data_IF_633948009289
#
_entry.id   IF_633948009289
#
_cell.length_a   1.000
_cell.length_b   1.000
_cell.length_c   1.000
_cell.angle_alpha   90.00
_cell.angle_beta   90.00
_cell.angle_gamma   90.00
#
_symmetry.space_group_name_H-M   'P 1'
#
loop_
_entity.id
_entity.type
_entity.pdbx_description
1 polymer ?
#
# COMPACT_ATOMS: atom_id res chain seq x y z
N UNK A 1 8.35 -19.12 -15.50
CA UNK A 1 7.37 -18.37 -14.43
C UNK A 1 8.13 -18.92 -12.97
N UNK A 2 8.26 -20.04 -12.78
CA UNK A 2 8.47 -20.07 -10.93
C UNK A 2 9.67 -18.86 -10.37
N UNK A 3 10.63 -19.09 -11.09
CA UNK A 3 11.55 -18.03 -10.91
C UNK A 3 11.19 -16.38 -10.52
N UNK A 4 10.50 -15.76 -11.44
CA UNK A 4 10.05 -14.63 -11.56
C UNK A 4 9.00 -14.52 -10.55
N UNK A 5 8.12 -14.92 -10.05
CA UNK A 5 7.49 -15.18 -8.99
C UNK A 5 8.10 -15.24 -7.69
N UNK A 6 9.29 -16.10 -7.72
CA UNK A 6 9.80 -16.53 -6.52
C UNK A 6 10.60 -14.99 -6.33
N UNK A 7 10.63 -13.97 -7.06
CA UNK A 7 11.78 -13.12 -7.15
C UNK A 7 10.77 -11.93 -6.70
N UNK A 8 9.73 -11.54 -7.48
CA UNK A 8 8.45 -11.02 -6.96
C UNK A 8 7.84 -10.60 -5.47
N UNK A 9 7.95 -12.38 -4.86
CA UNK A 9 7.57 -12.31 -3.25
C UNK A 9 8.78 -12.41 -2.63
N UNK A 10 10.38 -12.26 -3.37
CA UNK A 10 11.24 -12.13 -2.27
C UNK A 10 10.91 -10.56 -1.38
N UNK A 11 10.92 -10.48 0.07
CA UNK A 11 11.00 -9.80 1.12
C UNK A 11 11.08 -8.43 1.10
N UNK A 12 12.93 -8.54 0.52
CA UNK A 12 13.25 -6.94 0.02
C UNK A 12 12.28 -6.49 -1.04
N UNK A 13 11.87 -7.27 -2.18
CA UNK A 13 11.21 -6.49 -3.58
C UNK A 13 9.60 -6.05 -2.77
N UNK A 14 9.01 -6.94 -2.24
CA UNK A 14 7.89 -6.48 -1.86
C UNK A 14 7.76 -5.41 -0.83
N UNK A 15 8.70 -5.38 -0.20
CA UNK A 15 9.08 -3.98 0.65
C UNK A 15 8.80 -2.99 -0.65
N UNK A 16 10.09 -2.92 -1.18
CA UNK A 16 10.16 -1.60 -2.02
C UNK A 16 9.26 -1.51 -2.63
N UNK A 17 8.47 -2.37 -3.56
CA UNK A 17 7.04 -2.41 -4.18
C UNK A 17 6.01 -1.75 -3.55
N UNK A 18 6.04 -2.51 -2.08
CA UNK A 18 4.81 -1.66 -1.32
C UNK A 18 4.94 0.45 -1.04
N UNK A 19 6.30 0.46 -0.60
CA UNK A 19 6.87 2.06 -0.80
C UNK A 19 6.43 2.40 -2.09
N UNK A 20 7.17 2.13 -3.29
CA UNK A 20 7.11 2.75 -4.40
C UNK A 20 5.50 3.19 -4.83
N UNK A 21 4.91 2.14 -4.60
CA UNK A 21 3.28 2.16 -5.04
C UNK A 21 2.91 3.33 -4.09
N UNK A 22 3.20 3.27 -2.85
CA UNK A 22 2.91 4.53 -1.73
C UNK A 22 3.22 5.84 -2.35
N UNK A 23 4.76 5.73 -2.32
CA UNK A 23 5.28 6.83 -3.00
C UNK A 23 4.97 7.79 -4.46
N UNK A 24 4.28 6.98 -5.13
CA UNK A 24 3.74 6.91 -6.12
C UNK A 24 2.26 7.74 -6.59
N UNK A 25 1.50 7.15 -5.72
CA UNK A 25 0.18 7.58 -4.88
C UNK A 25 0.30 9.31 -4.22
N UNK A 26 1.11 9.91 -4.18
CA UNK A 26 1.55 10.85 -3.99
C UNK A 26 1.90 12.18 -4.90
N UNK A 27 2.81 11.39 -5.94
CA UNK A 27 3.27 12.19 -7.07
C UNK A 27 2.61 11.99 -8.21
N UNK A 28 1.98 11.16 -8.64
CA UNK A 28 1.20 10.70 -9.96
C UNK A 28 0.13 11.74 -9.96
N UNK A 29 -1.01 11.71 -9.12
CA UNK A 29 -1.76 12.51 -8.99
C UNK A 29 -1.67 14.18 -8.85
N UNK A 30 -0.43 14.84 -8.74
CA UNK A 30 -0.22 15.59 -8.94
C UNK A 30 -0.10 16.28 -10.32
N UNK A 31 1.40 15.38 -10.68
CA UNK A 31 1.57 15.35 -12.33
C UNK A 31 0.22 15.09 -13.52
N UNK A 32 -0.62 14.55 -13.19
CA UNK A 32 -1.82 14.08 -13.88
C UNK A 32 -2.41 15.52 -14.15
N UNK A 33 -2.48 16.12 -13.13
CA UNK A 33 -3.69 17.50 -12.66
C UNK A 33 -3.62 18.19 -14.28
N UNK A 34 -2.58 18.01 -14.86
CA UNK A 34 -1.74 19.48 -15.74
C UNK A 34 -3.04 18.63 -17.25
N UNK A 35 -2.96 16.94 -17.18
CA UNK A 35 -4.11 16.57 -18.38
C UNK A 35 -6.04 16.67 -17.86
N UNK A 36 -6.06 17.35 -16.71
CA UNK A 36 -7.43 17.67 -16.25
C UNK A 36 -8.07 18.14 -17.55
N UNK A 37 -7.81 19.05 -18.43
CA UNK A 37 -8.70 20.02 -18.88
C UNK A 37 -8.62 19.60 -20.02
N UNK A 38 -7.16 19.15 -21.15
CA UNK A 38 -6.95 18.69 -22.24
C UNK A 38 -7.57 17.34 -22.44
N UNK A 39 -7.36 16.67 -21.36
CA UNK A 39 -7.17 15.03 -21.68
C UNK A 39 -7.99 14.52 -20.75
N UNK A 40 -9.17 14.75 -20.62
CA UNK A 40 -9.54 13.66 -19.45
C UNK A 40 -9.65 12.73 -18.69
N UNK A 41 -9.22 11.90 -20.11
CA UNK A 41 -9.51 10.50 -19.99
C UNK A 41 -7.98 10.09 -19.78
N UNK A 42 -7.23 10.22 -19.85
CA UNK A 42 -5.87 10.32 -19.10
C UNK A 42 -5.82 10.64 -17.83
N UNK A 43 -6.51 12.11 -17.28
CA UNK A 43 -6.41 12.17 -15.87
C UNK A 43 -6.96 10.98 -15.63
N UNK A 44 -8.27 10.93 -15.42
CA UNK A 44 -9.48 10.14 -15.14
C UNK A 44 -8.91 8.81 -14.89
N UNK A 45 -8.28 7.76 -15.76
CA UNK A 45 -7.66 6.29 -15.64
C UNK A 45 -6.22 6.68 -15.09
N UNK A 46 -5.64 7.61 -15.18
CA UNK A 46 -4.21 7.33 -14.76
C UNK A 46 -4.67 7.73 -12.86
N UNK A 47 -5.31 8.58 -12.48
CA UNK A 47 -5.72 9.01 -11.20
C UNK A 47 -6.15 7.13 -10.64
N UNK A 48 -7.32 6.60 -11.50
CA UNK A 48 -7.86 5.21 -10.99
C UNK A 48 -7.08 4.66 -10.60
N UNK A 49 -5.70 3.95 -11.38
CA UNK A 49 -4.45 3.16 -11.72
C UNK A 49 -3.64 3.95 -10.31
N UNK A 50 -3.73 4.94 -10.23
CA UNK A 50 -2.45 5.97 -9.34
C UNK A 50 -3.08 4.87 -7.53
N UNK A 51 -4.60 4.97 -7.63
CA UNK A 51 -5.36 5.11 -6.25
C UNK A 51 -5.33 3.14 -5.92
N UNK A 52 -5.71 2.56 -7.01
CA UNK A 52 -5.74 1.23 -7.00
C UNK A 52 -4.54 0.54 -6.75
N UNK A 53 -3.15 0.94 -6.95
CA UNK A 53 -1.81 0.55 -6.62
C UNK A 53 -1.84 1.02 -5.02
N UNK A 54 -2.27 2.14 -4.56
CA UNK A 54 -1.99 2.41 -3.49
C UNK A 54 -2.84 1.44 -2.09
N UNK A 55 -4.35 1.16 -3.15
CA UNK A 55 -4.94 -0.24 -2.61
C UNK A 55 -4.27 -1.04 -2.59
N UNK A 56 -3.43 -1.27 -3.31
CA UNK A 56 -2.63 -2.90 -3.40
C UNK A 56 -1.63 -2.95 -2.73
N UNK A 57 -0.97 -1.65 -2.49
CA UNK A 57 0.15 -1.48 -1.64
C UNK A 57 0.17 -2.03 -0.11
N UNK A 58 -1.35 -1.52 0.05
CA UNK A 58 -2.01 -1.46 1.64
C UNK A 58 -2.38 -3.05 1.92
N UNK A 59 -2.81 -3.61 0.77
CA UNK A 59 -3.11 -4.87 0.78
C UNK A 59 -1.78 -5.84 1.28
N UNK A 60 -1.01 -5.39 0.54
CA UNK A 60 0.51 -6.38 0.47
C UNK A 60 1.21 -6.05 1.97
N UNK A 61 1.25 -4.81 2.29
CA UNK A 61 1.48 -4.28 3.27
C UNK A 61 0.76 -5.14 5.02
N UNK A 62 -0.44 -5.18 4.17
CA UNK A 62 -1.40 -6.22 5.78
C UNK A 62 -0.45 -7.66 5.80
N UNK A 63 -0.42 -8.35 4.40
CA UNK A 63 0.24 -9.73 4.39
C UNK A 63 1.75 -9.56 4.25
N UNK A 64 2.46 -8.81 4.72
CA UNK A 64 3.78 -8.37 4.65
C UNK A 64 3.97 -9.61 5.60
N UNK A 65 3.64 -9.54 6.90
CA UNK A 65 4.43 -10.17 8.05
C UNK A 65 4.36 -12.05 7.65
N UNK A 66 3.11 -11.80 7.19
CA UNK A 66 2.60 -13.37 7.05
C UNK A 66 3.28 -14.14 5.98
N UNK A 67 3.93 -13.24 4.89
CA UNK A 67 4.59 -13.44 3.66
C UNK A 67 6.08 -13.85 4.20
N UNK A 68 6.60 -12.95 4.94
CA UNK A 68 8.10 -13.50 5.91
C UNK A 68 7.96 -14.48 6.66
N UNK A 69 6.66 -14.59 7.36
CA UNK A 69 6.96 -15.75 8.39
C UNK A 69 6.95 -17.05 7.41
N UNK A 70 5.91 -16.87 6.44
CA UNK A 70 6.13 -18.07 5.42
C UNK A 70 7.14 -18.52 5.18
N UNK A 71 7.81 -17.59 4.23
CA UNK A 71 9.43 -17.76 3.76
C UNK A 71 10.55 -17.80 4.62
N UNK A 72 10.80 -16.70 5.56
CA UNK A 72 11.56 -17.44 6.31
C UNK A 72 11.30 -17.62 8.15
N UNK A 73 10.76 -18.71 8.12
CA UNK A 73 10.21 -19.03 9.61
C UNK A 73 11.39 -19.27 10.92
N UNK A 74 12.24 -19.16 10.23
CA UNK A 74 13.82 -19.66 10.97
C UNK A 74 14.38 -18.12 11.59
N UNK A 75 14.38 -17.66 10.56
CA UNK A 75 14.85 -16.00 10.49
C UNK A 75 14.13 -14.80 11.13
N UNK A 76 13.03 -15.43 10.83
CA UNK A 76 11.53 -14.41 11.18
C UNK A 76 12.23 -13.34 12.16
N UNK A 77 12.73 -13.47 13.55
CA UNK A 77 13.29 -12.73 14.84
C UNK A 77 14.15 -11.41 14.14
N UNK A 78 15.12 -12.11 13.29
CA UNK A 78 16.43 -11.65 12.73
C UNK A 78 15.44 -10.72 11.86
N UNK A 79 13.70 -10.79 11.12
CA UNK A 79 14.11 -9.51 10.47
C UNK A 79 12.19 -8.56 10.48
N UNK A 80 12.70 -9.05 12.19
CA UNK A 80 10.77 -7.68 12.87
C UNK A 80 11.24 -6.53 12.77
N UNK A 81 12.28 -6.12 12.13
CA UNK A 81 12.64 -4.56 12.01
C UNK A 81 11.94 -4.07 10.19
N UNK A 82 12.38 -5.09 9.79
CA UNK A 82 11.73 -5.02 8.28
C UNK A 82 9.93 -5.45 8.50
N UNK A 83 9.91 -6.28 9.22
CA UNK A 83 8.28 -6.73 9.35
C UNK A 83 7.62 -5.59 10.10
N UNK A 84 7.92 -4.96 10.63
CA UNK A 84 6.76 -3.83 11.43
C UNK A 84 7.09 -2.72 10.70
N UNK A 85 8.07 -2.22 9.70
CA UNK A 85 8.01 -1.43 8.69
C UNK A 85 7.07 -1.41 7.49
N UNK A 86 7.64 -2.53 7.27
CA UNK A 86 6.46 -3.13 6.09
C UNK A 86 4.92 -3.09 6.50
N UNK A 87 4.89 -3.44 7.73
CA UNK A 87 3.28 -3.18 8.01
C UNK A 87 2.54 -1.83 8.62
N UNK A 88 3.83 -1.20 8.60
CA UNK A 88 3.81 0.27 9.34
C UNK A 88 1.99 1.40 7.83
N UNK A 89 2.51 1.05 6.35
CA UNK A 89 0.89 1.44 5.78
C UNK A 89 0.15 0.99 6.20
N UNK A 90 -0.72 -0.69 6.43
CA UNK A 90 -1.52 -0.90 6.36
C UNK A 90 -2.28 -0.82 8.26
N UNK A 91 -1.29 -0.17 8.73
CA UNK A 91 -1.34 0.22 10.52
C UNK A 91 -1.94 1.75 10.98
N UNK A 92 -1.38 2.22 9.50
CA UNK A 92 -1.92 4.00 9.55
C UNK A 92 -3.03 4.11 8.73
N UNK A 93 -3.31 3.02 7.47
CA UNK A 93 -4.88 2.64 7.05
C UNK A 93 -5.52 1.95 8.21
N UNK A 94 -5.24 1.22 8.77
CA UNK A 94 -6.82 1.12 9.79
C UNK A 94 -6.49 1.91 10.72
N UNK A 95 -5.87 2.69 11.22
CA UNK A 95 -6.00 4.01 12.01
C UNK A 95 -7.33 4.75 11.53
N UNK A 96 -6.78 5.18 10.58
CA UNK A 96 -7.78 6.13 9.64
C UNK A 96 -9.39 5.49 9.76
N UNK A 97 -9.32 4.13 8.85
CA UNK A 97 -10.94 3.44 9.17
C UNK A 97 -11.43 3.63 10.13
N UNK A 98 -10.70 3.19 11.65
CA UNK A 98 -11.47 3.53 13.04
C UNK A 98 -11.65 4.67 13.58
N UNK A 99 -10.82 5.98 12.90
CA UNK A 99 -11.16 7.40 13.27
C UNK A 99 -12.30 8.15 12.74
N UNK A 100 -12.28 7.10 11.35
CA UNK A 100 -13.50 7.80 10.41
C UNK A 100 -15.09 7.05 11.07
N UNK A 101 -14.87 5.69 11.26
CA UNK A 101 -15.49 5.09 11.71
C UNK A 101 -16.47 5.71 13.47
N UNK A 102 -15.58 6.43 13.59
CA UNK A 102 -15.35 7.03 15.53
C UNK A 102 -16.31 8.32 15.07
N UNK A 103 -15.84 8.99 14.28
CA UNK A 103 -16.22 9.93 13.74
C UNK A 103 -18.16 10.15 13.34
N UNK A 104 -18.08 9.13 12.71
CA UNK A 104 -19.29 9.04 11.98
C UNK A 104 -20.25 8.81 13.09
N UNK A 105 -20.12 7.62 14.09
CA UNK A 105 -20.90 7.42 15.55
C UNK A 105 -21.15 8.59 16.21
N UNK A 106 -20.16 9.12 16.30
CA UNK A 106 -20.42 10.61 17.16
C UNK A 106 -21.22 11.68 16.33
N UNK A 107 -21.19 11.48 15.30
CA UNK A 107 -22.21 12.74 14.22
C UNK A 107 -23.70 12.34 14.44
N UNK A 108 -23.76 11.09 15.01
CA UNK A 108 -25.36 10.77 14.65
C UNK A 108 -26.20 10.40 16.20
N UNK A 109 -24.59 10.73 17.49
CA UNK A 109 -25.42 10.69 18.82
C UNK A 109 -25.63 12.17 19.01
N UNK A 110 -25.34 13.01 18.18
CA UNK A 110 -25.67 14.86 18.58
C UNK A 110 -26.89 14.94 17.82
#
# INVERSE_FOLDING_TARGET
MKKLIKFLFSPLVLFFLIYVFLIQGLFLPAKLQFYRSSENHIYSYGNFISRSLVYVAFVLSFFYPLIIWLKEKENFRGKLLIVFLGTLPALYYFVLILLTILKKILKWSI
#
